data_IF_728488788916
#
_entry.id   IF_728488788916
#
_cell.length_a   1.000
_cell.length_b   1.000
_cell.length_c   1.000
_cell.angle_alpha   90.00
_cell.angle_beta   90.00
_cell.angle_gamma   90.00
#
_symmetry.space_group_name_H-M   'P 1'
#
loop_
_entity.id
_entity.type
_entity.pdbx_description
1 polymer ?
#
# COMPACT_ATOMS: atom_id res chain seq x y z
N UNK A 1 17.95 -3.80 23.66
CA UNK A 1 17.08 -3.00 22.56
C UNK A 1 15.54 -2.97 23.34
N UNK A 2 15.50 -1.57 23.34
CA UNK A 2 14.01 -1.28 23.83
C UNK A 2 12.75 -1.31 23.03
N UNK A 3 11.78 -1.84 22.95
CA UNK A 3 10.58 -2.10 21.89
C UNK A 3 10.24 -0.88 21.88
N UNK A 4 10.07 -1.03 20.23
CA UNK A 4 9.46 0.34 19.26
C UNK A 4 8.16 1.08 19.86
N UNK A 5 7.04 0.17 20.68
CA UNK A 5 6.26 0.14 21.21
C UNK A 5 6.07 1.02 22.61
N UNK A 6 7.64 1.45 22.58
CA UNK A 6 7.28 2.14 24.66
C UNK A 6 7.38 3.94 24.10
N UNK A 7 7.40 4.12 23.08
CA UNK A 7 7.08 5.56 22.82
C UNK A 7 5.82 5.94 22.28
N UNK A 8 6.05 5.08 21.11
CA UNK A 8 4.48 5.45 19.99
C UNK A 8 3.84 3.92 19.81
N UNK A 9 3.10 4.03 19.29
CA UNK A 9 2.50 1.80 18.98
C UNK A 9 1.31 1.95 20.06
N UNK A 10 1.18 0.45 20.41
CA UNK A 10 0.65 -0.16 21.77
C UNK A 10 0.99 -0.65 23.20
N UNK A 11 0.71 0.17 24.03
CA UNK A 11 1.63 -0.17 24.91
C UNK A 11 1.35 -1.27 25.45
N UNK A 12 0.33 -1.69 25.33
CA UNK A 12 -0.16 -3.01 25.92
C UNK A 12 -0.36 -4.33 24.93
N UNK A 13 0.16 -4.04 23.63
CA UNK A 13 0.40 -5.37 23.33
C UNK A 13 1.59 -4.89 22.49
N UNK A 14 2.79 -5.83 22.57
CA UNK A 14 4.15 -5.45 22.03
C UNK A 14 4.42 -6.43 20.38
N UNK A 15 3.02 -6.79 19.92
CA UNK A 15 3.23 -7.15 18.28
C UNK A 15 2.55 -5.80 17.97
N UNK A 16 2.08 -4.71 18.26
CA UNK A 16 1.48 -3.41 18.08
C UNK A 16 2.61 -2.42 18.09
N UNK A 17 3.60 -2.37 17.21
CA UNK A 17 4.62 -1.43 17.24
C UNK A 17 4.72 -0.32 16.55
N UNK A 18 3.30 -0.20 15.36
CA UNK A 18 2.79 0.71 14.79
C UNK A 18 1.89 1.61 15.50
N UNK A 19 1.73 2.88 15.22
CA UNK A 19 0.85 3.98 16.10
C UNK A 19 -0.50 3.23 15.90
N UNK A 20 -1.42 3.04 16.99
CA UNK A 20 -2.76 3.83 17.19
C UNK A 20 -3.02 4.35 18.17
N UNK A 21 -1.31 4.68 19.00
CA UNK A 21 -1.17 5.88 19.85
C UNK A 21 0.34 6.33 19.22
N UNK A 22 0.02 7.92 18.95
CA UNK A 22 1.11 8.92 19.10
C UNK A 22 2.09 9.40 20.09
N UNK A 23 3.11 10.03 19.72
CA UNK A 23 3.59 10.62 20.90
C UNK A 23 3.00 11.60 21.94
N UNK A 24 2.37 12.28 21.54
CA UNK A 24 1.24 13.31 21.66
C UNK A 24 -0.23 12.76 22.83
N UNK A 25 0.14 11.18 22.21
CA UNK A 25 -0.97 10.52 23.07
C UNK A 25 -2.58 10.37 22.12
N UNK A 26 -2.30 10.96 21.18
CA UNK A 26 -3.51 10.85 20.13
C UNK A 26 -3.77 9.19 19.81
N UNK A 27 -5.38 8.96 20.11
CA UNK A 27 -5.53 7.56 19.09
C UNK A 27 -5.72 7.78 17.95
N UNK A 28 -6.53 9.01 17.19
CA UNK A 28 -7.65 9.71 16.76
C UNK A 28 -6.45 9.65 15.24
N UNK A 29 -7.46 8.41 14.19
CA UNK A 29 -7.01 8.18 12.84
C UNK A 29 -7.00 9.87 12.04
N UNK A 30 -7.74 10.75 12.40
CA UNK A 30 -7.53 12.25 12.10
C UNK A 30 -6.20 12.60 12.64
N UNK A 31 -5.77 12.14 13.49
CA UNK A 31 -3.84 12.68 13.56
C UNK A 31 -2.92 12.01 12.72
N UNK A 32 -2.28 12.60 11.79
CA UNK A 32 -1.09 11.77 11.17
C UNK A 32 -0.15 11.17 11.54
N UNK A 33 -0.04 11.19 12.82
CA UNK A 33 1.16 10.47 13.27
C UNK A 33 0.24 8.97 13.62
N UNK A 34 -0.56 9.12 13.93
CA UNK A 34 -2.08 7.93 13.87
C UNK A 34 -2.29 7.22 12.69
N UNK A 35 -3.14 8.22 11.94
CA UNK A 35 -3.73 7.50 10.27
C UNK A 35 -4.37 6.46 10.10
N UNK A 36 -3.57 5.99 8.81
CA UNK A 36 -3.70 4.77 8.65
C UNK A 36 -2.99 3.58 8.89
N UNK A 37 -1.81 3.81 9.41
CA UNK A 37 -0.87 2.70 10.15
C UNK A 37 -1.61 1.52 10.33
N UNK A 38 -2.79 1.28 11.12
CA UNK A 38 -3.55 0.06 11.31
C UNK A 38 -3.83 -0.72 10.27
N UNK A 39 -4.27 0.44 9.20
CA UNK A 39 -4.95 -0.86 8.04
C UNK A 39 -3.66 -1.11 7.10
N UNK A 40 -2.37 -1.04 7.17
CA UNK A 40 -1.47 -0.88 6.23
C UNK A 40 -0.89 -2.02 7.09
N UNK A 41 -0.78 -2.17 8.24
CA UNK A 41 0.03 -3.58 8.77
C UNK A 41 -0.63 -4.19 9.40
N UNK A 42 -1.91 -3.98 10.19
CA UNK A 42 -2.80 -5.32 10.96
C UNK A 42 -4.05 -5.53 10.07
N UNK A 43 -4.86 -4.32 9.50
CA UNK A 43 -6.06 -4.88 9.14
C UNK A 43 -6.23 -4.96 7.71
N UNK A 44 -5.53 -6.46 7.08
CA UNK A 44 -5.35 -6.37 6.11
C UNK A 44 -6.68 -7.02 5.46
N UNK A 45 -7.15 -6.33 4.44
CA UNK A 45 -8.22 -6.55 3.36
C UNK A 45 -7.79 -6.84 2.19
N UNK A 46 -7.22 -6.26 1.43
CA UNK A 46 -6.79 -6.77 -0.13
C UNK A 46 -5.46 -7.13 -0.37
N UNK A 47 -4.72 -6.90 0.29
CA UNK A 47 -3.42 -7.37 0.24
C UNK A 47 -2.30 -7.49 1.42
N UNK A 48 -1.23 -7.90 1.42
CA UNK A 48 -0.38 -8.52 2.31
C UNK A 48 0.29 -7.68 3.45
N UNK A 49 0.52 -7.78 4.22
CA UNK A 49 1.31 -6.38 5.48
C UNK A 49 2.20 -5.56 4.67
N UNK A 50 2.14 -4.51 4.95
CA UNK A 50 2.96 -3.60 4.59
C UNK A 50 4.50 -3.16 5.66
N UNK A 51 5.05 -3.49 5.06
CA UNK A 51 6.40 -3.76 6.15
C UNK A 51 7.16 -1.31 6.24
N UNK A 52 7.05 -1.56 7.39
CA UNK A 52 7.88 -0.31 7.65
C UNK A 52 8.59 0.44 6.49
N UNK A 53 9.35 -0.23 6.32
CA UNK A 53 10.50 -0.07 5.03
C UNK A 53 10.09 1.03 3.91
N UNK A 54 8.52 0.47 3.54
CA UNK A 54 7.98 1.04 2.23
C UNK A 54 7.51 2.37 2.93
N UNK A 55 7.50 2.97 3.54
CA UNK A 55 7.21 3.94 4.13
C UNK A 55 8.22 5.37 4.60
N UNK A 56 8.88 4.29 5.89
CA UNK A 56 10.23 4.95 6.24
C UNK A 56 11.37 4.50 6.53
N UNK A 57 12.09 4.94 6.78
CA UNK A 57 13.88 4.45 7.21
C UNK A 57 13.64 3.69 8.33
N UNK A 58 13.19 2.29 8.85
CA UNK A 58 13.41 2.10 10.13
C UNK A 58 14.81 2.39 11.02
N UNK A 59 14.40 2.84 12.20
CA UNK A 59 15.34 3.34 12.70
C UNK A 59 16.25 1.93 13.64
N UNK A 60 17.83 1.64 13.81
CA UNK A 60 18.33 0.54 13.82
C UNK A 60 17.97 0.92 15.62
N UNK A 61 17.72 1.42 16.24
CA UNK A 61 17.70 1.58 17.80
C UNK A 61 17.50 3.06 17.84
N UNK A 62 17.10 3.07 19.32
CA UNK A 62 16.60 4.30 19.55
C UNK A 62 17.52 5.78 19.58
N UNK A 63 19.15 5.49 19.40
CA UNK A 63 19.83 6.68 19.55
C UNK A 63 20.26 6.75 17.53
N UNK A 64 19.76 6.07 17.01
CA UNK A 64 19.55 6.04 15.24
C UNK A 64 19.50 7.75 14.94
N UNK A 65 20.33 8.12 14.32
CA UNK A 65 20.49 9.43 13.86
C UNK A 65 19.10 9.73 13.01
N UNK A 66 18.27 10.60 12.97
CA UNK A 66 16.83 10.57 12.40
C UNK A 66 15.79 9.74 13.02
N UNK A 67 15.99 9.58 14.42
CA UNK A 67 14.92 8.72 15.38
C UNK A 67 14.29 9.24 16.45
N UNK A 68 15.17 10.20 17.08
CA UNK A 68 14.96 10.86 18.20
C UNK A 68 16.06 12.08 18.27
N UNK A 69 15.24 13.12 18.51
CA UNK A 69 16.05 14.21 18.30
C UNK A 69 16.67 15.18 17.41
N UNK A 70 16.25 14.75 16.68
CA UNK A 70 16.33 15.29 15.28
C UNK A 70 16.14 16.80 14.79
N UNK A 71 15.38 17.36 15.62
CA UNK A 71 14.83 18.68 15.35
C UNK A 71 13.42 18.15 14.52
N UNK A 72 12.68 18.07 14.36
CA UNK A 72 11.85 17.28 13.83
C UNK A 72 11.13 16.75 14.87
N UNK A 73 9.22 17.23 14.36
CA UNK A 73 8.29 16.84 15.19
C UNK A 73 7.24 15.35 14.25
N UNK A 74 7.77 15.25 13.04
CA UNK A 74 7.33 14.11 12.53
C UNK A 74 8.76 13.03 11.85
N UNK A 75 8.06 11.71 11.58
CA UNK A 75 8.89 10.94 11.09
C UNK A 75 9.43 11.13 9.70
N UNK A 76 10.20 10.76 9.17
CA UNK A 76 10.58 11.23 7.63
C UNK A 76 10.19 9.89 6.80
N UNK A 77 8.92 10.57 5.74
CA UNK A 77 8.56 9.55 4.30
C UNK A 77 9.66 9.36 3.76
N UNK A 78 9.88 8.32 3.57
CA UNK A 78 10.65 7.84 2.53
C UNK A 78 10.17 6.35 2.23
N UNK A 79 9.78 6.24 0.81
CA UNK A 79 9.45 4.97 0.14
C UNK A 79 10.35 4.16 -0.23
N UNK A 80 10.05 2.35 0.17
CA UNK A 80 10.95 1.46 -0.08
C UNK A 80 10.53 1.29 -1.77
N UNK A 81 10.78 -0.12 -2.28
CA UNK A 81 11.06 -0.47 -3.64
C UNK A 81 9.70 -0.51 -4.23
N UNK A 82 9.42 -1.33 -3.05
CA UNK A 82 7.85 -1.79 -3.58
C UNK A 82 6.74 -0.56 -4.02
N UNK A 83 6.79 0.08 -3.41
CA UNK A 83 6.04 1.85 -3.03
C UNK A 83 6.59 2.46 -4.40
N UNK A 84 7.68 2.55 -4.67
CA UNK A 84 8.40 3.45 -5.66
C UNK A 84 8.06 2.69 -7.40
N UNK A 85 7.26 1.42 -6.74
CA UNK A 85 7.55 0.67 -8.46
C UNK A 85 6.53 1.38 -9.93
N UNK A 86 6.44 1.99 -9.68
CA UNK A 86 5.24 3.44 -10.34
C UNK A 86 6.56 4.02 -11.40
N UNK A 87 6.10 4.37 -11.92
CA UNK A 87 6.91 5.57 -13.33
C UNK A 87 7.21 6.61 -12.68
N UNK A 88 6.56 6.94 -11.27
CA UNK A 88 7.01 8.08 -10.65
C UNK A 88 7.56 7.94 -9.25
N UNK A 89 8.20 8.62 -8.64
CA UNK A 89 8.03 8.79 -7.10
C UNK A 89 7.40 8.73 -6.78
N UNK A 90 7.26 7.40 -5.41
CA UNK A 90 6.10 8.20 -4.45
C UNK A 90 5.93 9.42 -3.76
N UNK A 91 4.87 9.89 -3.25
CA UNK A 91 5.05 11.33 -2.97
C UNK A 91 4.20 10.90 -1.36
N UNK A 92 4.50 11.97 -0.03
CA UNK A 92 3.57 12.28 0.85
C UNK A 92 3.67 13.90 0.82
N UNK A 93 2.56 14.48 1.10
CA UNK A 93 2.60 15.57 1.52
C UNK A 93 2.37 16.14 2.57
N UNK A 94 2.86 16.80 3.60
CA UNK A 94 2.62 16.79 4.92
C UNK A 94 1.74 17.99 5.33
N UNK A 95 1.18 18.85 4.57
CA UNK A 95 0.05 19.93 4.37
C UNK A 95 -1.03 18.98 4.27
N UNK A 96 -1.01 18.77 3.24
CA UNK A 96 -2.46 17.97 2.76
C UNK A 96 -2.58 16.40 3.58
N UNK A 97 -1.79 15.68 4.17
CA UNK A 97 -1.72 14.38 4.31
C UNK A 97 -2.04 13.13 3.57
N UNK A 98 -1.78 13.34 1.88
CA UNK A 98 -2.04 12.84 1.16
C UNK A 98 -1.08 12.17 0.35
N UNK A 99 -0.92 10.74 0.31
CA UNK A 99 0.16 10.20 -1.02
C UNK A 99 -0.14 10.21 -2.29
N UNK A 100 0.95 10.21 -3.04
CA UNK A 100 0.85 10.58 -4.25
C UNK A 100 1.89 9.16 -5.22
N UNK A 101 1.57 8.86 -6.34
CA UNK A 101 2.42 8.03 -7.17
C UNK A 101 2.68 6.58 -6.44
N UNK A 102 1.96 6.53 -5.46
CA UNK A 102 2.58 5.30 -4.97
C UNK A 102 1.84 3.88 -5.58
N UNK A 103 2.99 2.68 -6.13
CA UNK A 103 2.17 1.40 -6.72
C UNK A 103 1.07 0.65 -6.24
N UNK A 104 1.11 0.93 -5.09
CA UNK A 104 -0.45 0.19 -4.31
C UNK A 104 -1.12 0.96 -4.54
N UNK A 105 -1.11 2.26 -4.53
CA UNK A 105 -2.79 3.29 -4.95
C UNK A 105 -2.79 3.35 -6.42
N UNK A 106 -1.78 2.58 -7.38
CA UNK A 106 -2.54 2.76 -8.67
C UNK A 106 -1.74 3.29 -9.47
N UNK A 107 -0.30 3.70 -9.12
CA UNK A 107 0.03 4.19 -9.56
C UNK A 107 1.29 2.97 -10.70
N UNK A 108 0.84 2.20 -11.14
CA UNK A 108 1.39 0.78 -12.10
C UNK A 108 1.54 1.01 -13.43
N UNK A 109 2.28 0.83 -14.13
CA UNK A 109 2.39 0.44 -15.78
C UNK A 109 3.26 -0.92 -15.60
N UNK A 110 2.33 -1.81 -16.56
CA UNK A 110 3.00 -2.88 -17.01
C UNK A 110 2.75 -2.34 -19.02
N UNK A 111 3.91 -2.97 -19.30
CA UNK A 111 4.21 -3.13 -20.64
C UNK A 111 3.87 -4.29 -21.47
N UNK A 112 2.73 -3.98 -22.38
CA UNK A 112 2.64 -5.28 -23.66
C UNK A 112 4.32 -5.84 -23.87
N UNK A 113 5.24 -5.14 -24.16
CA UNK A 113 6.29 -5.70 -24.97
C UNK A 113 7.29 -6.43 -23.59
N UNK A 114 6.72 -6.02 -22.69
CA UNK A 114 7.63 -6.93 -21.66
C UNK A 114 6.48 -8.22 -20.72
N UNK A 115 5.29 -8.92 -21.74
CA UNK A 115 4.42 -9.36 -20.98
C UNK A 115 4.65 -10.95 -21.91
N UNK A 116 4.70 -11.95 -21.66
CA UNK A 116 4.46 -13.48 -21.94
C UNK A 116 2.96 -12.81 -22.70
N UNK A 117 1.85 -12.73 -22.31
CA UNK A 117 0.81 -12.44 -22.54
C UNK A 117 0.26 -11.84 -23.23
N UNK A 118 0.72 -11.36 -24.41
CA UNK A 118 0.22 -9.48 -25.38
C UNK A 118 -1.25 -9.71 -25.85
N UNK A 119 -1.83 -11.18 -25.97
CA UNK A 119 -2.80 -11.01 -26.30
C UNK A 119 -4.06 -10.63 -25.31
N UNK A 120 -3.88 -10.13 -24.09
CA UNK A 120 -4.04 -9.66 -23.19
C UNK A 120 -4.60 -8.57 -22.89
N UNK A 121 -4.10 -7.29 -23.59
CA UNK A 121 -3.58 -6.26 -24.16
C UNK A 121 -4.34 -5.59 -25.15
N UNK A 122 -4.71 -4.69 -25.01
CA UNK A 122 -5.72 -3.91 -25.89
C UNK A 122 -5.12 -2.64 -26.38
N UNK A 123 -4.19 -2.19 -25.48
CA UNK A 123 -2.86 -1.10 -25.70
C UNK A 123 -1.72 -1.34 -25.41
N UNK A 124 -0.52 -0.34 -25.40
CA UNK A 124 0.66 -0.80 -25.30
C UNK A 124 0.99 -1.22 -23.57
N UNK A 125 0.00 -0.92 -23.11
CA UNK A 125 0.06 -0.77 -21.72
C UNK A 125 -0.85 -0.98 -20.89
N UNK A 126 -1.07 -1.90 -19.58
CA UNK A 126 -2.35 -1.54 -18.43
C UNK A 126 -1.34 -1.09 -17.42
N UNK A 127 -2.40 -0.22 -17.15
CA UNK A 127 -2.35 0.78 -16.19
C UNK A 127 -3.45 1.34 -14.90
N UNK A 128 -3.24 1.60 -13.88
CA UNK A 128 -4.19 1.61 -12.88
C UNK A 128 -4.32 3.68 -12.19
N UNK A 129 -5.03 3.88 -12.07
CA UNK A 129 -5.89 5.03 -11.81
C UNK A 129 -4.81 6.56 -11.26
N UNK A 130 -3.76 5.53 -10.61
CA UNK A 130 -3.16 6.67 -9.74
C UNK A 130 -3.66 7.21 -8.40
N UNK A 131 -4.11 6.65 -7.85
CA UNK A 131 -5.42 7.26 -6.45
C UNK A 131 -4.99 7.99 -5.77
N UNK A 132 -4.73 9.16 -5.14
CA UNK A 132 -4.28 9.94 -3.89
C UNK A 132 -5.24 10.00 -2.81
N UNK A 133 -4.64 9.01 -2.24
CA UNK A 133 -5.51 8.63 -0.53
C UNK A 133 -5.36 9.98 0.36
N UNK A 134 -6.33 10.03 1.04
CA UNK A 134 -5.77 10.98 2.27
C UNK A 134 -5.78 9.98 3.24
N UNK A 135 -4.21 10.35 4.25
CA UNK A 135 -3.89 9.09 4.92
C UNK A 135 -4.54 9.19 6.07
N UNK A 136 -5.10 10.33 6.51
CA UNK A 136 -6.48 10.58 7.58
C UNK A 136 -7.39 9.89 7.54
N UNK A 137 -7.77 9.39 6.44
CA UNK A 137 -9.66 8.89 6.10
C UNK A 137 -9.44 7.53 6.13
N UNK A 138 -9.55 6.73 7.28
CA UNK A 138 -9.71 5.54 7.33
C UNK A 138 -11.27 5.27 8.14
N UNK A 139 -11.89 4.96 6.39
CA UNK A 139 -13.76 4.83 6.53
C UNK A 139 -13.40 3.61 6.09
N UNK A 140 -12.47 3.12 4.75
CA UNK A 140 -12.63 1.85 4.31
C UNK A 140 -13.39 2.40 2.86
N UNK A 141 -13.46 3.58 2.64
CA UNK A 141 -13.69 4.47 1.49
C UNK A 141 -12.80 4.27 0.27
N UNK A 142 -11.72 4.31 0.82
CA UNK A 142 -10.55 4.80 -0.33
C UNK A 142 -9.54 3.12 -0.63
N UNK A 143 -10.33 2.14 -0.24
CA UNK A 143 -9.27 0.73 -0.25
C UNK A 143 -10.86 -0.55 -1.07
N UNK A 144 -12.60 0.61 -1.36
CA UNK A 144 -12.83 -0.46 -2.45
C UNK A 144 -12.40 -0.64 -3.65
N UNK A 145 -13.40 -1.62 -4.46
CA UNK A 145 -12.75 -1.66 -5.64
C UNK A 145 -12.95 -0.99 -6.54
N UNK A 146 -12.19 -1.49 -7.33
CA UNK A 146 -12.16 0.31 -8.79
C UNK A 146 -11.50 1.57 -8.15
N UNK A 147 -10.99 1.70 -7.17
CA UNK A 147 -10.08 3.11 -6.53
C UNK A 147 -9.03 3.31 -7.15
N UNK A 148 -8.36 2.09 -6.94
CA UNK A 148 -6.96 1.64 -7.18
C UNK A 148 -6.33 1.63 -9.12
N UNK A 149 -7.41 0.71 -9.68
CA UNK A 149 -7.45 0.26 -10.82
C UNK A 149 -8.86 -0.15 -11.34
N UNK A 150 -9.14 -0.24 -12.91
CA UNK A 150 -10.46 -0.77 -13.55
C UNK A 150 -10.87 -2.16 -12.78
N UNK A 151 -11.79 -2.39 -13.14
CA UNK A 151 -12.08 -4.00 -12.97
C UNK A 151 -12.49 -4.44 -14.50
N UNK A 152 -11.52 -5.15 -15.96
CA UNK A 152 -10.35 -4.43 -15.50
C UNK A 152 -9.94 -3.42 -15.60
N UNK A 153 -7.81 -3.42 -15.70
CA UNK A 153 -7.36 -2.39 -15.60
C UNK A 153 -7.77 -1.38 -16.95
N UNK A 154 -6.93 -0.11 -16.80
CA UNK A 154 -7.00 -0.17 -18.10
C UNK A 154 -6.42 -0.40 -19.38
N UNK A 155 -6.38 -0.73 -20.64
CA UNK A 155 -5.49 -1.21 -21.75
C UNK A 155 -5.57 -3.02 -21.50
N UNK A 156 -6.37 -3.47 -20.39
CA UNK A 156 -6.60 -4.77 -20.03
C UNK A 156 -8.12 -5.05 -21.14
N UNK A 157 -7.86 -5.99 -21.75
CA UNK A 157 -9.01 -6.94 -22.49
C UNK A 157 -10.27 -7.00 -21.64
N UNK A 158 -11.42 -6.72 -22.23
CA UNK A 158 -12.72 -7.00 -21.73
C UNK A 158 -12.92 -8.14 -21.06
N UNK A 159 -13.49 -8.22 -19.58
CA UNK A 159 -13.89 -9.50 -19.30
C UNK A 159 -14.46 -9.17 -18.00
N UNK A 160 -15.65 -10.15 -17.86
CA UNK A 160 -16.34 -10.01 -16.99
C UNK A 160 -15.39 -10.14 -15.13
N UNK A 161 -16.35 -9.89 -13.93
CA UNK A 161 -15.45 -10.32 -12.83
C UNK A 161 -15.69 -11.45 -12.19
N UNK A 162 -16.55 -12.44 -12.58
CA UNK A 162 -16.60 -14.13 -12.60
C UNK A 162 -15.27 -14.85 -13.35
N UNK A 163 -15.03 -13.76 -14.65
CA UNK A 163 -13.91 -14.83 -15.71
C UNK A 163 -12.84 -14.42 -15.13
N UNK A 164 -12.54 -13.34 -14.21
CA UNK A 164 -10.92 -12.94 -13.33
C UNK A 164 -10.13 -14.53 -13.35
N UNK A 165 -10.87 -14.78 -12.60
CA UNK A 165 -9.92 -16.48 -12.34
C UNK A 165 -9.55 -17.26 -12.76
N UNK A 166 -10.15 -17.16 -14.25
CA UNK A 166 -9.46 -18.03 -16.06
C UNK A 166 -7.91 -17.70 -15.94
N UNK A 167 -7.74 -16.74 -15.83
CA UNK A 167 -6.49 -15.90 -16.20
C UNK A 167 -5.66 -15.66 -14.40
N UNK A 168 -6.20 -15.17 -13.73
CA UNK A 168 -5.87 -15.00 -12.68
C UNK A 168 -5.58 -15.89 -11.24
N UNK A 169 -5.94 -17.08 -11.69
CA UNK A 169 -5.59 -18.69 -10.68
C UNK A 169 -4.94 -18.16 -9.75
N UNK A 170 -5.25 -18.25 -8.43
CA UNK A 170 -5.02 -18.05 -6.93
C UNK A 170 -4.91 -16.73 -6.48
N UNK A 171 -5.20 -15.47 -7.70
CA UNK A 171 -5.33 -14.50 -6.81
C UNK A 171 -6.82 -13.97 -6.41
N UNK A 172 -7.84 -14.36 -7.20
CA UNK A 172 -9.05 -13.99 -7.35
C UNK A 172 -9.62 -15.09 -7.51
N UNK A 173 -11.34 -16.04 -6.68
CA UNK A 173 -11.81 -17.01 -7.42
C UNK A 173 -13.00 -16.48 -8.24
N UNK A 174 -13.70 -17.21 -8.70
CA UNK A 174 -15.03 -17.35 -9.77
C UNK A 174 -15.63 -16.08 -9.13
N UNK A 175 -15.93 -15.87 -7.91
CA UNK A 175 -16.76 -14.32 -7.22
C UNK A 175 -16.14 -13.11 -7.65
N UNK A 176 -15.09 -13.20 -7.88
CA UNK A 176 -14.06 -11.91 -7.85
C UNK A 176 -13.60 -11.63 -6.43
N UNK A 177 -13.60 -12.23 -5.47
CA UNK A 177 -12.88 -12.19 -4.43
C UNK A 177 -11.36 -12.53 -4.27
N UNK A 178 -10.62 -11.53 -3.41
CA UNK A 178 -9.05 -11.89 -3.50
C UNK A 178 -9.27 -13.29 -2.35
N UNK A 179 -8.52 -14.22 -3.16
CA UNK A 179 -8.08 -15.01 -2.07
C UNK A 179 -7.24 -15.45 -1.60
N UNK A 180 -5.62 -15.23 -2.50
CA UNK A 180 -4.23 -14.79 -1.53
C UNK A 180 -4.14 -13.37 -2.10
N UNK A 181 -3.73 -12.77 -0.50
CA UNK A 181 -3.73 -11.23 -0.44
C UNK A 181 -1.91 -11.22 -0.76
N UNK A 182 -0.95 -11.84 -0.73
CA UNK A 182 0.41 -12.02 -1.08
C UNK A 182 0.56 -11.71 -2.57
N UNK A 183 -0.65 -12.07 -3.42
CA UNK A 183 -0.67 -11.46 -5.30
C UNK A 183 -0.89 -10.83 -5.14
N UNK A 184 -1.81 -10.27 -4.82
CA UNK A 184 -2.80 -8.75 -4.97
C UNK A 184 -1.69 -7.58 -4.10
N UNK A 185 -1.10 -6.93 -4.96
CA UNK A 185 -0.48 -5.65 -5.14
C UNK A 185 1.24 -6.08 -4.65
N UNK A 186 2.07 -6.88 -5.11
CA UNK A 186 3.15 -7.64 -4.77
C UNK A 186 4.07 -7.38 -6.00
N UNK A 187 3.66 -6.19 -6.88
CA UNK A 187 4.26 -5.80 -7.74
C UNK A 187 4.49 -6.90 -9.18
N UNK A 188 3.48 -7.54 -9.10
CA UNK A 188 4.04 -8.92 -10.57
C UNK A 188 2.81 -8.87 -11.14
N UNK A 189 2.64 -9.17 -12.50
CA UNK A 189 1.10 -9.89 -12.93
C UNK A 189 1.17 -11.69 -13.21
N UNK A 190 0.24 -11.44 -11.70
CA UNK A 190 0.17 -13.02 -11.12
C UNK A 190 -0.66 -13.28 -12.45
N UNK A 191 -0.49 -14.54 -12.70
CA UNK A 191 -1.60 -15.73 -13.74
C UNK A 191 -1.07 -16.98 -13.88
N UNK A 192 -2.04 -17.36 -14.46
CA UNK A 192 -2.30 -18.81 -14.43
C UNK A 192 -1.29 -19.85 -13.26
N UNK A 193 -1.78 -19.21 -11.81
CA UNK A 193 -1.45 -19.91 -11.10
C UNK A 193 0.05 -19.46 -10.01
N UNK A 194 1.14 -18.58 -10.77
CA UNK A 194 2.04 -17.77 -10.45
C UNK A 194 1.97 -16.46 -10.29
#
# INVERSE_FOLDING_TARGET
PEACNTCHGDFGNATKIAPPRALDRSIATTNPAVGAHQEHLYTLKIGAAVLCNECHKVPGGLFTTGHVNDGTSKAEVIFGTLSNKGSVNSAYDFTSNKCSNTYCHGNFKFSKSNSSYQFAYTEDQMVGKNFTPDWKKVDGSQAACGTCHGLPPTGHMASELKSCATCHQGVVDAQGKIIDKTKHINGQINVFGN
#
